data_IF_464338817041
#
_entry.id   IF_464338817041
#
_cell.length_a   1.000
_cell.length_b   1.000
_cell.length_c   1.000
_cell.angle_alpha   90.00
_cell.angle_beta   90.00
_cell.angle_gamma   90.00
#
_symmetry.space_group_name_H-M   'P 1'
#
loop_
_entity.id
_entity.type
_entity.pdbx_description
1 polymer ?
#
# COMPACT_ATOMS: atom_id res chain seq x y z
N UNK A 1 -11.55 23.17 -62.41
CA UNK A 1 -11.40 21.31 -61.81
C UNK A 1 -10.90 21.69 -60.65
N UNK A 2 -11.35 21.91 -59.86
CA UNK A 2 -10.96 21.77 -58.60
C UNK A 2 -11.14 20.78 -57.51
N UNK A 3 -10.57 20.46 -56.34
CA UNK A 3 -10.58 19.44 -56.08
C UNK A 3 -9.65 18.40 -56.14
N UNK A 4 -8.33 17.40 -55.60
CA UNK A 4 -8.42 17.49 -54.42
C UNK A 4 -6.95 17.10 -54.32
N UNK A 5 -6.36 18.64 -53.03
CA UNK A 5 -5.07 18.04 -52.00
C UNK A 5 -5.92 17.81 -50.99
N UNK A 6 -6.73 17.02 -50.56
CA UNK A 6 -7.59 17.04 -48.87
C UNK A 6 -7.53 15.78 -48.80
N UNK A 7 -6.33 15.13 -48.74
CA UNK A 7 -5.88 13.70 -48.38
C UNK A 7 -4.37 14.01 -47.71
N UNK A 8 -3.80 15.18 -47.34
CA UNK A 8 -2.32 15.38 -47.06
C UNK A 8 -2.37 15.71 -45.36
N UNK A 9 -3.32 15.75 -44.59
CA UNK A 9 -3.78 15.53 -43.11
C UNK A 9 -3.48 14.37 -42.40
N UNK A 10 -2.46 13.61 -42.72
CA UNK A 10 -1.62 12.32 -41.70
C UNK A 10 -1.62 13.63 -40.49
N UNK A 11 -2.39 13.35 -39.84
CA UNK A 11 -2.49 13.99 -38.43
C UNK A 11 -1.73 13.21 -37.52
N UNK A 12 -0.48 13.74 -37.92
CA UNK A 12 1.29 13.79 -37.21
C UNK A 12 0.59 14.27 -35.62
N UNK A 13 0.52 13.50 -35.18
CA UNK A 13 0.38 14.15 -33.81
C UNK A 13 1.88 14.84 -32.97
N UNK A 14 1.59 16.47 -32.72
CA UNK A 14 2.79 16.81 -32.09
C UNK A 14 3.90 16.11 -30.87
N UNK A 15 4.68 16.02 -30.94
CA UNK A 15 5.73 15.50 -29.86
C UNK A 15 4.86 15.79 -28.48
N UNK A 16 4.76 17.04 -28.34
CA UNK A 16 4.02 17.62 -27.72
C UNK A 16 2.94 17.45 -26.71
N UNK A 17 1.26 16.64 -28.07
CA UNK A 17 0.50 15.83 -27.86
C UNK A 17 0.82 14.68 -27.02
N UNK A 18 1.84 13.93 -27.66
CA UNK A 18 2.49 12.85 -27.02
C UNK A 18 3.31 12.78 -25.33
N UNK A 19 3.76 13.86 -25.56
CA UNK A 19 4.54 13.95 -24.10
C UNK A 19 3.52 14.13 -22.94
N UNK A 20 2.36 15.05 -23.65
CA UNK A 20 1.62 15.40 -22.70
C UNK A 20 0.02 14.17 -22.15
N UNK A 21 0.19 13.30 -23.17
CA UNK A 21 -0.71 12.11 -22.78
C UNK A 21 0.22 10.85 -22.00
N UNK A 22 1.32 10.98 -21.97
CA UNK A 22 2.01 10.35 -21.43
C UNK A 22 2.42 10.37 -20.47
N UNK A 23 2.39 12.06 -19.81
CA UNK A 23 2.44 12.71 -18.65
C UNK A 23 1.13 12.60 -17.73
N UNK A 24 -0.17 12.73 -18.62
CA UNK A 24 -1.18 12.20 -18.13
C UNK A 24 -1.71 10.53 -17.64
N UNK A 25 -1.22 9.49 -18.13
CA UNK A 25 -1.06 8.29 -17.68
C UNK A 25 -0.61 8.35 -16.99
N UNK A 26 0.80 8.68 -16.95
CA UNK A 26 1.67 8.60 -15.67
C UNK A 26 1.16 9.11 -14.10
N UNK A 27 0.50 10.26 -14.37
CA UNK A 27 -0.36 11.22 -13.55
C UNK A 27 -1.40 10.07 -12.62
N UNK A 28 -2.03 9.69 -13.66
CA UNK A 28 -3.23 8.59 -13.42
C UNK A 28 -2.98 7.62 -12.47
N UNK A 29 -1.68 6.86 -13.26
CA UNK A 29 -1.00 5.76 -12.69
C UNK A 29 -0.42 5.78 -11.17
N UNK A 30 0.03 6.84 -11.20
CA UNK A 30 -0.02 7.84 -9.72
C UNK A 30 -0.77 7.87 -8.58
N UNK A 31 -1.50 8.60 -9.08
CA UNK A 31 -3.42 8.46 -8.14
C UNK A 31 -3.86 7.22 -7.95
N UNK A 32 -3.43 5.84 -8.76
CA UNK A 32 -4.07 4.38 -8.50
C UNK A 32 -2.91 4.28 -7.59
N UNK A 33 -1.84 4.38 -7.56
CA UNK A 33 -0.78 3.80 -6.57
C UNK A 33 -0.89 4.35 -5.45
N UNK A 34 -1.17 5.46 -5.52
CA UNK A 34 -1.17 7.02 -4.46
C UNK A 34 -2.66 6.06 -3.47
N UNK A 35 -4.01 5.57 -4.38
CA UNK A 35 -5.10 5.21 -3.40
C UNK A 35 -4.51 3.99 -2.83
N UNK A 36 -4.47 2.92 -3.78
CA UNK A 36 -3.95 1.75 -2.91
C UNK A 36 -3.17 1.97 -1.80
N UNK A 37 -2.14 2.44 -1.83
CA UNK A 37 -1.00 2.87 -0.52
C UNK A 37 -2.13 3.09 0.46
N UNK A 38 -2.73 4.17 0.58
CA UNK A 38 -4.32 4.77 1.33
C UNK A 38 -4.38 3.47 2.40
N UNK A 39 -5.23 3.03 1.30
CA UNK A 39 -5.82 1.80 2.01
C UNK A 39 -5.25 0.78 2.39
N UNK A 40 -4.31 0.38 1.86
CA UNK A 40 -3.27 -0.67 2.24
C UNK A 40 -3.22 -0.13 3.92
N UNK A 41 -2.23 1.45 4.05
CA UNK A 41 -1.81 1.52 5.18
C UNK A 41 -2.61 2.29 6.55
N UNK A 42 -3.81 2.14 5.61
CA UNK A 42 -5.05 2.58 7.00
C UNK A 42 -5.42 1.36 7.44
N UNK A 43 -5.62 -0.06 6.93
CA UNK A 43 -5.71 -1.23 7.32
C UNK A 43 -4.67 -1.38 8.44
N UNK A 44 -3.04 -1.41 7.77
CA UNK A 44 -2.44 -1.73 8.45
C UNK A 44 -2.38 -1.31 9.70
N UNK A 45 -2.58 0.07 9.94
CA UNK A 45 -2.62 0.95 11.22
C UNK A 45 -3.58 0.01 12.43
N UNK A 46 -5.00 0.16 11.18
CA UNK A 46 -6.24 -0.50 12.57
C UNK A 46 -5.25 -1.84 12.97
N UNK A 47 -4.88 -2.06 12.74
CA UNK A 47 -4.37 -3.74 12.82
C UNK A 47 -3.42 -3.85 14.18
N UNK A 48 -2.11 -2.65 13.90
CA UNK A 48 -1.31 -2.49 14.80
C UNK A 48 -1.85 -1.43 16.22
N UNK A 49 -2.81 -0.94 15.82
CA UNK A 49 -3.88 -0.68 17.19
C UNK A 49 -4.31 -1.42 17.87
N UNK A 50 -4.99 -2.38 17.18
CA UNK A 50 -5.08 -4.02 17.88
C UNK A 50 -4.49 -4.68 18.81
N UNK A 51 -3.18 -4.94 18.03
CA UNK A 51 -2.21 -5.26 18.47
C UNK A 51 -1.19 -4.37 19.64
N UNK A 52 -1.32 -3.36 19.61
CA UNK A 52 -1.02 -2.31 20.67
C UNK A 52 -1.54 -2.51 21.88
N UNK A 53 -2.78 -1.92 21.88
CA UNK A 53 -3.85 -2.30 23.06
C UNK A 53 -3.70 -3.54 23.75
N UNK A 54 -3.53 -4.40 22.96
CA UNK A 54 -3.07 -6.03 23.47
C UNK A 54 -1.81 -6.05 24.61
N UNK A 55 -1.22 -5.07 24.29
CA UNK A 55 0.25 -5.41 24.69
C UNK A 55 0.57 -3.87 25.80
N UNK A 56 -0.46 -3.23 25.72
CA UNK A 56 0.15 -1.67 26.53
C UNK A 56 0.10 -2.27 28.15
N UNK A 57 1.07 -2.04 29.03
CA UNK A 57 1.04 -2.23 30.03
C UNK A 57 -0.24 -1.08 30.63
N UNK A 58 -0.62 -1.82 31.57
CA UNK A 58 -1.80 -0.64 32.46
C UNK A 58 -1.23 0.33 33.52
N UNK A 59 -0.21 -0.24 33.86
CA UNK A 59 0.62 0.71 34.68
C UNK A 59 1.14 2.30 34.04
N UNK A 60 1.04 3.20 34.66
CA UNK A 60 1.29 4.73 34.12
C UNK A 60 2.50 4.48 34.15
N UNK A 61 3.24 5.38 33.59
CA UNK A 61 4.75 5.42 33.24
C UNK A 61 5.65 5.95 34.65
N UNK A 62 4.73 6.17 35.45
CA UNK A 62 5.27 6.66 37.08
C UNK A 62 5.13 5.48 37.83
N UNK A 63 4.24 4.42 37.93
CA UNK A 63 3.95 3.45 38.22
C UNK A 63 5.21 1.89 37.93
N UNK A 64 5.83 2.46 36.64
CA UNK A 64 6.91 1.73 35.66
C UNK A 64 7.85 2.27 36.48
N UNK A 65 8.06 3.29 36.56
CA UNK A 65 9.81 4.03 37.31
C UNK A 65 9.58 3.66 38.79
N UNK A 66 8.47 3.75 39.29
CA UNK A 66 8.44 3.44 40.81
C UNK A 66 8.66 2.07 40.80
N UNK A 67 8.84 1.01 40.52
CA UNK A 67 8.66 -0.35 40.80
C UNK A 67 7.92 -0.81 41.22
N UNK A 68 6.34 -0.26 40.76
CA UNK A 68 5.26 -1.59 40.90
C UNK A 68 5.29 -2.42 39.93
N UNK A 69 5.26 -3.55 40.83
CA UNK A 69 4.89 -5.07 39.92
C UNK A 69 4.11 -5.04 39.11
N UNK A 70 4.30 -5.38 38.12
CA UNK A 70 3.50 -5.84 36.95
C UNK A 70 2.69 -6.77 37.06
N UNK A 71 1.16 -6.15 36.75
CA UNK A 71 -0.10 -6.98 36.77
C UNK A 71 0.23 -8.64 36.26
N UNK A 72 -0.92 -9.66 36.92
CA UNK A 72 -0.15 -10.53 36.46
C UNK A 72 -0.20 -11.47 34.28
N UNK A 73 -0.06 -11.73 34.49
CA UNK A 73 0.41 -11.99 32.61
C UNK A 73 -0.98 -11.86 31.80
N UNK A 74 -1.29 -10.58 31.29
CA UNK A 74 -2.55 -10.50 30.77
C UNK A 74 -2.79 -10.89 29.06
N UNK A 75 -3.99 -12.05 28.82
CA UNK A 75 -3.55 -12.93 28.06
C UNK A 75 -4.51 -11.58 26.34
N UNK A 76 -4.34 -11.77 25.84
CA UNK A 76 -4.75 -10.45 25.03
C UNK A 76 -6.41 -11.01 24.33
N UNK A 77 -6.93 -9.85 24.16
CA UNK A 77 -8.30 -9.81 23.80
C UNK A 77 -8.50 -10.90 22.04
N UNK A 78 -9.47 -12.06 22.59
CA UNK A 78 -9.32 -12.80 21.97
C UNK A 78 -7.92 -14.40 21.73
N UNK A 79 -7.21 -13.98 23.11
CA UNK A 79 -6.05 -15.10 23.18
C UNK A 79 -4.80 -14.57 22.47
N UNK A 80 -4.54 -15.76 22.25
CA UNK A 80 -2.79 -15.69 21.87
C UNK A 80 -2.59 -16.36 20.34
N UNK A 81 -3.41 -17.34 19.61
CA UNK A 81 -3.81 -17.47 18.14
C UNK A 81 -4.15 -16.73 17.61
N UNK A 82 -5.44 -15.70 18.12
CA UNK A 82 -5.94 -14.62 17.27
C UNK A 82 -4.91 -13.22 16.83
N UNK A 83 -3.96 -12.75 17.85
CA UNK A 83 -3.15 -12.34 18.14
C UNK A 83 -2.11 -12.57 17.11
N UNK A 84 -1.34 -13.54 17.19
CA UNK A 84 -0.13 -13.94 16.32
C UNK A 84 -0.77 -14.05 14.69
N UNK A 85 -2.53 -14.07 14.65
CA UNK A 85 -3.27 -14.24 13.18
C UNK A 85 -3.03 -12.76 12.85
N UNK A 86 -3.25 -11.84 13.81
CA UNK A 86 -3.63 -10.42 13.38
C UNK A 86 -1.51 -9.50 13.11
N UNK A 87 -0.84 -10.25 13.92
CA UNK A 87 0.53 -9.69 13.77
C UNK A 87 1.33 -10.24 12.47
N UNK A 88 0.96 -11.33 11.85
CA UNK A 88 0.80 -12.19 10.68
C UNK A 88 0.34 -11.32 9.40
N UNK A 89 -1.05 -10.82 9.52
CA UNK A 89 -1.65 -10.15 8.84
C UNK A 89 -0.90 -8.65 9.01
N UNK A 90 -0.50 -7.69 9.82
CA UNK A 90 0.00 -7.02 9.59
C UNK A 90 1.37 -6.87 8.90
N UNK A 91 1.95 -8.44 9.02
CA UNK A 91 3.07 -7.88 8.61
C UNK A 91 2.94 -8.34 6.89
N UNK A 92 1.54 -8.99 6.50
CA UNK A 92 1.35 -9.07 4.69
C UNK A 92 0.99 -7.93 4.61
N UNK A 93 0.55 -7.25 5.29
CA UNK A 93 0.40 -5.13 4.92
C UNK A 93 1.34 -4.65 4.54
N UNK A 94 2.73 -4.61 5.34
CA UNK A 94 3.67 -4.20 6.08
C UNK A 94 4.57 -4.65 4.00
N UNK A 95 4.71 -5.67 4.13
CA UNK A 95 5.49 -6.53 3.13
C UNK A 95 4.62 -5.78 1.49
N UNK A 96 3.85 -5.92 1.26
CA UNK A 96 2.86 -5.34 0.46
C UNK A 96 3.16 -3.94 0.07
N UNK A 97 2.63 -3.26 1.22
CA UNK A 97 3.00 -1.83 1.23
C UNK A 97 4.92 -1.42 0.35
N UNK A 98 5.63 -2.06 1.44
CA UNK A 98 7.14 -2.10 0.48
C UNK A 98 7.02 -2.65 -0.94
N UNK A 99 6.58 -3.55 -1.03
CA UNK A 99 6.34 -4.10 -2.89
C UNK A 99 5.76 -2.84 -3.32
N UNK A 100 4.69 -2.47 -3.00
CA UNK A 100 4.43 -1.38 -3.59
C UNK A 100 4.83 -0.30 -3.75
N UNK A 101 5.91 0.38 -3.21
CA UNK A 101 6.65 1.20 -2.92
C UNK A 101 7.95 1.39 -4.00
N UNK A 102 8.51 -0.52 -3.92
CA UNK A 102 9.37 -0.76 -4.70
C UNK A 102 8.97 -0.88 -6.02
N UNK A 103 7.73 -0.90 -6.36
CA UNK A 103 7.08 -0.44 -7.66
C UNK A 103 7.40 -2.09 -8.34
N UNK A 104 7.57 -3.48 -7.39
CA UNK A 104 8.02 -4.80 -7.40
C UNK A 104 6.57 -5.56 -7.88
N UNK A 105 5.35 -5.12 -7.48
CA UNK A 105 3.67 -5.66 -7.78
C UNK A 105 3.70 -5.75 -9.30
N UNK A 106 4.42 -5.63 -9.83
CA UNK A 106 3.76 -5.53 -11.38
C UNK A 106 5.18 -6.99 -11.64
N UNK A 107 6.08 -6.96 -11.05
CA UNK A 107 6.80 -8.14 -12.07
C UNK A 107 6.43 -9.80 -11.67
N UNK A 108 5.62 -9.84 -11.10
CA UNK A 108 4.94 -11.31 -11.34
C UNK A 108 3.79 -11.50 -12.11
N UNK A 109 3.42 -10.66 -12.75
CA UNK A 109 2.30 -11.18 -13.90
C UNK A 109 3.05 -11.51 -15.91
N UNK A 110 4.30 -11.46 -15.54
CA UNK A 110 5.10 -11.49 -16.56
C UNK A 110 5.84 -13.12 -16.57
N UNK A 111 4.98 -14.02 -16.84
CA UNK A 111 5.66 -15.43 -17.28
C UNK A 111 4.83 -15.69 -18.09
N UNK A 112 4.86 -15.89 -19.67
CA UNK A 112 4.96 -16.88 -20.45
C UNK A 112 5.07 -18.05 -20.21
N UNK A 113 4.58 -19.14 -19.50
CA UNK A 113 4.35 -20.67 -19.68
C UNK A 113 4.54 -20.78 -21.33
N UNK A 114 5.96 -21.11 -21.79
CA UNK A 114 6.59 -21.75 -23.14
C UNK A 114 7.46 -22.71 -23.16
N UNK A 115 6.48 -23.75 -23.68
CA UNK A 115 6.95 -25.08 -23.82
C UNK A 115 8.15 -26.00 -23.15
#
# INVERSE_FOLDING_TARGET
MERSLKDASRTCRTDDEIAQEEIARTNARLRHFRGIAVTVMHDALEILEEIWDSCQDPRSWKEILDGVPEPAARTPTGGWPEFYERLHLLRAYIDYAKRLCEGSIDRQHSEPKGG
#
